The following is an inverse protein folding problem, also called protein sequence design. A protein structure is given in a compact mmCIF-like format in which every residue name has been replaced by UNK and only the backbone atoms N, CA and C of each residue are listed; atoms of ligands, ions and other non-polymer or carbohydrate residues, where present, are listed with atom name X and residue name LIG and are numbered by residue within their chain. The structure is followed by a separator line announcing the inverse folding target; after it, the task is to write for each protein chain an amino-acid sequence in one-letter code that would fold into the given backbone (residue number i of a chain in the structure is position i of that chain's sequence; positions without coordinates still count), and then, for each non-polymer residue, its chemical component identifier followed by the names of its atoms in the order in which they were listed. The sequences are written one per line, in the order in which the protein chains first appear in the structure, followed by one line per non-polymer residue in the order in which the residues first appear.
data_IF_121054737912
#
_entry.id   IF_121054737912
#
_cell.length_a   1.000
_cell.length_b   1.000
_cell.length_c   1.000
_cell.angle_alpha   90.00
_cell.angle_beta   90.00
_cell.angle_gamma   90.00
#
_symmetry.space_group_name_H-M   'P 1'
#
loop_
_entity.id
_entity.type
_entity.pdbx_description
1 polymer ?
#
# COMPACT_ATOMS: atom_id res chain seq x y z
N UNK A 1 -4.33 -25.48 -4.08
CA UNK A 1 -4.22 -24.01 -3.97
C UNK A 1 -2.71 -23.96 -3.85
N UNK A 2 -1.80 -23.42 -4.06
CA UNK A 2 -0.67 -22.83 -3.95
C UNK A 2 -0.24 -22.92 -2.00
N UNK A 3 0.05 -22.63 -1.60
CA UNK A 3 0.94 -22.68 -0.29
C UNK A 3 2.34 -22.08 -0.06
N UNK A 4 3.09 -21.59 0.08
CA UNK A 4 4.18 -21.82 0.47
C UNK A 4 5.10 -22.46 1.83
N UNK A 5 4.62 -22.04 2.54
CA UNK A 5 4.67 -22.52 3.78
C UNK A 5 3.55 -23.24 4.41
N UNK A 6 3.03 -24.58 4.31
CA UNK A 6 1.92 -25.17 4.94
C UNK A 6 2.14 -24.80 6.16
N UNK A 7 3.28 -25.25 7.00
CA UNK A 7 3.38 -25.22 8.55
C UNK A 7 2.63 -23.98 8.74
N UNK A 8 3.40 -22.67 8.57
CA UNK A 8 2.71 -21.40 9.08
C UNK A 8 1.53 -20.87 8.64
N UNK A 9 1.37 -20.84 7.53
CA UNK A 9 0.44 -20.38 6.76
C UNK A 9 -1.06 -21.11 6.85
N UNK A 10 -0.69 -22.64 7.43
CA UNK A 10 -1.88 -23.43 7.99
C UNK A 10 -2.09 -23.59 9.31
N UNK A 11 -1.58 -23.16 10.42
CA UNK A 11 -0.97 -23.35 12.16
C UNK A 11 -2.61 -23.58 12.45
N UNK A 12 -2.92 -24.17 13.44
CA UNK A 12 -3.50 -24.20 14.08
C UNK A 12 -3.33 -22.81 15.25
N UNK A 13 -5.19 -22.06 15.75
CA UNK A 13 -5.05 -21.00 15.90
C UNK A 13 -4.06 -21.36 17.53
N UNK A 14 -4.44 -22.08 18.16
CA UNK A 14 -3.74 -22.16 19.61
C UNK A 14 -1.60 -22.41 19.36
N UNK A 15 -1.45 -23.59 18.52
CA UNK A 15 -0.06 -23.29 17.74
C UNK A 15 0.62 -22.01 17.54
N UNK A 16 -0.10 -21.28 16.76
CA UNK A 16 0.35 -19.99 16.30
C UNK A 16 0.85 -18.79 17.61
N UNK A 17 -0.57 -18.88 18.52
CA UNK A 17 -0.07 -17.91 19.65
C UNK A 17 0.67 -18.75 20.28
N UNK A 18 0.96 -19.79 20.76
CA UNK A 18 1.85 -20.32 21.97
C UNK A 18 3.47 -19.91 20.81
N UNK A 19 3.73 -20.07 19.53
CA UNK A 19 4.68 -19.17 18.73
C UNK A 19 5.10 -17.95 18.89
N UNK A 20 3.93 -17.29 18.82
CA UNK A 20 3.56 -15.16 18.78
C UNK A 20 4.01 -15.34 20.28
N UNK A 21 3.58 -15.84 20.93
CA UNK A 21 3.91 -15.49 22.83
C UNK A 21 5.51 -15.96 22.55
N UNK A 22 5.69 -16.84 22.57
CA UNK A 22 7.80 -17.22 22.49
C UNK A 22 8.27 -16.04 21.67
N UNK A 23 8.25 -15.74 20.90
CA UNK A 23 8.47 -14.53 19.66
C UNK A 23 8.60 -13.23 20.27
N UNK A 24 7.11 -13.17 21.15
CA UNK A 24 7.03 -11.59 21.67
C UNK A 24 8.12 -11.52 22.46
N UNK A 25 8.09 -12.76 23.62
CA UNK A 25 9.54 -12.15 24.71
C UNK A 25 10.39 -12.20 24.40
N UNK A 26 10.70 -12.70 23.31
CA UNK A 26 12.41 -12.84 22.84
C UNK A 26 12.19 -11.31 22.30
N UNK A 27 11.77 -10.64 21.48
CA UNK A 27 12.11 -9.87 20.80
C UNK A 27 11.75 -8.47 21.80
N UNK A 28 10.69 -8.44 23.11
CA UNK A 28 10.75 -7.27 24.35
C UNK A 28 11.78 -7.43 24.85
N UNK A 29 12.79 -8.50 24.74
CA UNK A 29 13.76 -8.50 25.88
C UNK A 29 14.88 -8.06 25.05
N UNK A 30 15.03 -8.89 23.71
CA UNK A 30 16.21 -7.59 22.45
C UNK A 30 16.13 -6.24 22.66
N UNK A 31 14.84 -5.68 22.48
CA UNK A 31 14.71 -4.00 22.19
C UNK A 31 14.66 -3.37 23.69
N UNK A 32 14.42 -4.01 24.61
CA UNK A 32 14.63 -3.52 25.69
C UNK A 32 16.56 -3.35 26.52
N UNK A 33 17.09 -4.52 26.13
CA UNK A 33 18.12 -5.11 26.31
C UNK A 33 19.75 -3.89 25.23
N UNK A 34 19.02 -4.00 24.18
CA UNK A 34 19.82 -3.25 23.30
C UNK A 34 19.31 -2.57 22.27
N UNK A 35 18.06 -1.54 22.95
CA UNK A 35 17.79 0.00 22.37
C UNK A 35 17.50 0.57 23.06
N UNK A 36 18.01 1.62 23.56
CA UNK A 36 17.85 2.63 24.88
C UNK A 36 16.58 3.39 24.41
N UNK A 37 15.80 3.50 23.31
CA UNK A 37 14.56 4.27 23.48
C UNK A 37 13.48 3.31 23.98
N UNK A 38 14.16 2.06 23.67
CA UNK A 38 13.13 1.12 24.41
C UNK A 38 12.89 0.65 25.90
N UNK A 39 14.29 0.69 26.14
CA UNK A 39 14.89 0.15 27.71
C UNK A 39 14.17 1.80 28.32
N UNK A 40 13.85 3.07 28.22
CA UNK A 40 13.60 4.17 28.38
C UNK A 40 12.21 4.37 28.72
N UNK A 41 11.69 3.91 27.85
CA UNK A 41 10.06 3.93 27.31
C UNK A 41 9.25 2.80 27.85
N UNK A 42 10.23 1.54 28.28
CA UNK A 42 9.31 0.33 29.05
C UNK A 42 9.70 1.03 30.30
N UNK A 43 10.71 1.81 30.86
CA UNK A 43 10.62 2.19 32.35
C UNK A 43 9.95 3.10 32.73
N UNK A 44 9.60 3.85 31.66
CA UNK A 44 9.11 5.23 32.15
C UNK A 44 7.30 4.85 32.16
N UNK A 45 6.90 3.51 31.43
CA UNK A 45 5.60 3.10 31.50
C UNK A 45 5.58 1.95 32.61
N UNK A 46 6.34 1.55 33.32
CA UNK A 46 6.61 0.56 34.34
C UNK A 46 6.24 -1.32 33.80
N UNK A 47 6.93 -1.04 32.91
CA UNK A 47 6.91 -2.24 31.99
C UNK A 47 7.73 -3.00 32.74
N UNK A 48 7.21 -4.23 33.19
CA UNK A 48 8.10 -5.40 33.72
C UNK A 48 8.44 -6.38 32.87
N UNK A 49 9.80 -6.02 31.86
CA UNK A 49 9.95 -6.96 30.93
C UNK A 49 9.80 -8.62 31.24
N UNK A 50 10.75 -8.80 31.89
CA UNK A 50 10.04 -10.38 32.71
C UNK A 50 9.14 -10.94 33.08
N UNK A 51 7.56 -10.16 32.49
CA UNK A 51 6.44 -10.36 32.74
C UNK A 51 5.50 -10.17 31.81
N UNK A 52 7.10 -10.38 30.36
CA UNK A 52 5.97 -10.27 29.52
C UNK A 52 6.07 -12.05 28.74
N UNK A 53 4.94 -13.33 28.89
CA UNK A 53 5.20 -14.32 28.60
C UNK A 53 4.72 -14.37 27.47
N UNK A 54 3.15 -13.76 27.19
CA UNK A 54 1.81 -14.17 26.50
C UNK A 54 1.80 -13.07 25.71
N UNK A 55 0.78 -13.24 24.30
CA UNK A 55 0.94 -12.17 23.15
C UNK A 55 -0.69 -11.50 24.03
N UNK A 56 -1.16 -11.51 25.13
CA UNK A 56 -2.09 -10.89 25.72
C UNK A 56 -1.34 -9.97 26.49
N UNK A 57 -0.12 -10.11 27.07
CA UNK A 57 0.29 -8.74 27.24
C UNK A 57 0.88 -7.82 26.92
N UNK A 58 0.92 -7.37 25.20
CA UNK A 58 1.21 -7.01 24.45
C UNK A 58 0.84 -5.73 24.53
N UNK A 59 -1.01 -5.54 24.60
CA UNK A 59 -1.66 -4.40 24.78
C UNK A 59 -1.50 -3.89 26.05
N UNK A 60 -0.54 -4.45 26.95
CA UNK A 60 -0.15 -3.21 28.12
C UNK A 60 1.20 -2.29 27.78
N UNK A 61 1.82 -2.85 26.73
CA UNK A 61 3.27 -2.28 25.98
C UNK A 61 2.64 -1.25 25.31
N UNK A 62 4.00 -0.40 25.87
CA UNK A 62 3.17 1.02 24.97
C UNK A 62 3.51 1.73 23.83
N UNK A 63 3.19 2.24 23.17
CA UNK A 63 3.34 2.22 21.40
C UNK A 63 4.38 3.07 21.15
N UNK A 64 4.73 2.59 19.70
CA UNK A 64 5.92 3.28 18.67
C UNK A 64 5.70 4.00 17.72
N UNK A 65 5.71 5.08 17.59
CA UNK A 65 5.82 5.73 16.70
C UNK A 65 6.23 6.58 15.53
N UNK A 66 6.22 6.68 14.66
CA UNK A 66 7.17 7.12 12.83
C UNK A 66 7.75 8.50 13.75
N UNK A 67 7.38 9.24 14.43
CA UNK A 67 8.25 10.65 15.04
C UNK A 67 9.72 9.57 15.87
N UNK A 68 9.78 8.70 16.67
CA UNK A 68 10.49 7.69 17.58
C UNK A 68 11.24 7.65 17.19
N UNK A 69 10.99 6.80 15.27
CA UNK A 69 12.16 6.65 14.61
C UNK A 69 13.21 7.19 13.95
N UNK A 70 12.56 8.61 13.52
CA UNK A 70 13.16 9.83 13.23
C UNK A 70 13.59 10.36 14.03
N UNK A 71 13.46 10.45 15.49
CA UNK A 71 13.98 11.10 16.66
C UNK A 71 15.41 10.37 16.90
N UNK A 72 15.26 8.99 16.87
CA UNK A 72 16.78 8.07 16.89
C UNK A 72 17.34 7.72 15.50
N UNK A 73 17.47 8.55 14.47
CA UNK A 73 17.74 8.63 13.20
C UNK A 73 19.54 9.07 13.44
N UNK A 74 20.53 8.17 13.09
CA UNK A 74 20.28 7.15 11.89
C UNK A 74 20.19 6.18 12.21
N UNK A 75 20.69 5.30 13.69
CA UNK A 75 20.80 3.97 13.72
C UNK A 75 20.08 4.07 15.30
N UNK A 76 19.92 4.51 16.13
CA UNK A 76 19.25 4.17 17.43
C UNK A 76 18.41 3.50 17.85
N UNK A 77 17.21 2.98 16.34
CA UNK A 77 16.85 1.75 16.74
C UNK A 77 17.53 0.72 16.28
N UNK A 78 18.56 0.68 16.39
CA UNK A 78 19.48 -0.80 16.03
C UNK A 78 19.29 -1.60 17.16
N UNK A 79 18.80 -2.45 17.21
CA UNK A 79 19.16 -3.64 18.17
C UNK A 79 20.14 -4.88 18.26
N UNK A 80 21.01 -4.52 16.87
CA UNK A 80 22.42 -5.45 17.00
C UNK A 80 23.28 -4.29 16.66
N UNK A 81 24.77 -5.05 16.63
CA UNK A 81 25.55 -3.92 16.44
C UNK A 81 25.57 -4.15 14.92
N UNK A 82 26.30 -2.66 14.14
CA UNK A 82 26.66 -2.30 12.94
C UNK A 82 27.44 -3.80 11.93
N UNK A 83 28.31 -4.29 12.51
CA UNK A 83 28.91 -5.27 11.42
C UNK A 83 27.85 -6.43 11.64
N UNK A 84 26.39 -7.14 12.40
CA UNK A 84 25.75 -8.35 11.50
C UNK A 84 24.54 -7.04 10.59
N UNK A 85 24.45 -5.45 10.36
CA UNK A 85 23.34 -5.30 9.11
C UNK A 85 24.04 -5.26 8.23
N UNK A 86 23.61 -6.37 7.28
CA UNK A 86 24.05 -6.30 6.12
C UNK A 86 23.14 -5.62 4.86
N UNK A 87 22.37 -4.77 5.15
CA UNK A 87 21.30 -3.63 4.57
C UNK A 87 21.02 -3.00 5.22
N UNK A 88 21.24 -1.81 4.37
CA UNK A 88 20.15 -0.37 4.81
C UNK A 88 19.14 0.04 3.82
N UNK A 89 17.83 0.14 4.57
CA UNK A 89 17.04 1.13 3.79
C UNK A 89 16.71 1.99 4.50
N UNK A 90 15.94 3.03 3.90
CA UNK A 90 15.00 4.19 4.25
C UNK A 90 13.85 4.74 3.73
N UNK A 91 12.54 5.54 4.20
CA UNK A 91 11.78 5.41 3.92
C UNK A 91 12.00 6.76 3.13
N UNK A 92 11.16 7.12 2.04
CA UNK A 92 11.00 8.28 1.11
C UNK A 92 10.37 9.55 2.18
N UNK A 93 11.24 9.94 3.21
CA UNK A 93 10.52 11.20 3.85
C UNK A 93 10.71 12.59 3.42
N UNK A 94 9.36 12.67 2.93
CA UNK A 94 8.81 13.86 2.08
C UNK A 94 9.33 14.94 3.30
N UNK A 95 9.28 15.16 4.06
CA UNK A 95 9.34 16.35 5.00
C UNK A 95 10.98 15.82 6.51
N UNK A 96 12.27 16.08 5.87
CA UNK A 96 12.91 15.89 7.02
C UNK A 96 14.04 14.68 6.64
N UNK A 97 14.62 14.00 8.52
CA UNK A 97 15.61 12.85 7.96
C UNK A 97 14.23 11.84 7.76
N UNK A 98 14.97 11.06 6.73
CA UNK A 98 14.23 9.35 6.39
C UNK A 98 14.54 8.37 7.84
N UNK A 99 13.46 7.79 7.58
CA UNK A 99 13.16 6.88 8.71
C UNK A 99 14.69 5.51 7.94
N UNK A 100 15.62 5.27 9.03
CA UNK A 100 16.66 4.20 8.44
C UNK A 100 16.06 3.01 9.40
N UNK A 101 16.67 1.61 8.38
CA UNK A 101 16.10 0.47 8.59
C UNK A 101 16.68 -0.69 8.57
N UNK A 102 17.27 -0.95 9.39
CA UNK A 102 18.66 -2.08 8.83
C UNK A 102 18.18 -3.50 9.34
N UNK A 103 18.69 -4.18 8.65
CA UNK A 103 18.77 -5.85 8.44
C UNK A 103 19.82 -6.76 8.37
N UNK A 104 19.80 -7.59 9.07
CA UNK A 104 20.72 -8.56 9.34
C UNK A 104 20.19 -9.38 8.37
N UNK A 105 21.18 -10.88 8.57
CA UNK A 105 20.96 -11.44 7.01
C UNK A 105 19.33 -12.42 7.42
N UNK A 106 19.54 -12.65 8.88
CA UNK A 106 17.79 -13.12 9.05
C UNK A 106 16.79 -12.55 8.78
N UNK A 107 16.77 -11.19 8.81
CA UNK A 107 15.67 -10.49 8.31
C UNK A 107 15.68 -10.24 7.14
N UNK A 108 16.95 -10.30 6.35
CA UNK A 108 16.42 -10.47 4.69
C UNK A 108 15.90 -11.77 4.43
N UNK A 109 16.14 -13.16 5.21
CA UNK A 109 15.84 -14.20 4.49
C UNK A 109 14.40 -14.62 5.42
N UNK A 110 13.95 -13.82 6.26
CA UNK A 110 12.50 -13.53 6.77
C UNK A 110 11.60 -13.37 5.90
N UNK A 111 12.46 -11.85 4.71
CA UNK A 111 11.34 -11.12 4.18
C UNK A 111 11.49 -11.80 2.67
N UNK A 112 12.11 -12.47 2.45
CA UNK A 112 12.42 -13.15 1.10
C UNK A 112 11.25 -14.34 0.95
N UNK A 113 10.88 -15.05 2.48
CA UNK A 113 9.99 -15.81 2.96
C UNK A 113 8.78 -15.32 2.50
N UNK A 114 8.43 -13.70 3.40
CA UNK A 114 7.13 -13.56 3.22
C UNK A 114 6.55 -12.97 2.42
N UNK A 115 7.99 -13.10 0.99
CA UNK A 115 7.61 -12.25 -0.32
C UNK A 115 7.20 -14.03 -1.59
N UNK A 116 8.01 -14.79 -0.82
CA UNK A 116 7.26 -16.24 -1.59
C UNK A 116 6.29 -16.36 -0.82
N UNK A 117 5.65 -16.51 0.15
CA UNK A 117 4.70 -16.49 0.17
C UNK A 117 3.08 -15.46 -0.62
N UNK A 118 3.69 -14.66 -0.46
CA UNK A 118 2.89 -13.52 -1.16
C UNK A 118 2.68 -14.03 -2.83
N UNK A 119 3.60 -13.96 -3.17
CA UNK A 119 4.03 -14.58 -4.40
C UNK A 119 3.09 -15.94 -4.94
N UNK A 120 3.68 -16.53 -4.13
CA UNK A 120 2.69 -18.01 -4.43
C UNK A 120 1.22 -18.09 -4.74
N UNK A 121 0.73 -16.93 -3.13
CA UNK A 121 -0.10 -16.55 -2.79
C UNK A 121 -1.21 -16.41 -3.84
N UNK A 122 -0.43 -15.53 -4.99
CA UNK A 122 -0.81 -14.93 -6.43
C UNK A 122 -0.83 -15.69 -7.19
N UNK A 123 -0.44 -17.23 -7.10
CA UNK A 123 -0.29 -18.10 -8.19
C UNK A 123 1.10 -18.25 -8.72
N UNK A 124 1.93 -17.66 -8.22
CA UNK A 124 3.55 -17.65 -8.71
C UNK A 124 4.01 -18.86 -8.55
N UNK A 125 4.60 -19.48 -9.60
CA UNK A 125 5.56 -20.66 -9.45
C UNK A 125 6.86 -20.92 -10.24
N UNK A 126 7.87 -21.85 -10.01
CA UNK A 126 9.08 -21.64 -10.32
C UNK A 126 9.36 -21.49 -11.92
N UNK A 127 7.81 -21.94 -13.02
CA UNK A 127 8.39 -21.75 -14.11
C UNK A 127 7.73 -20.41 -14.56
N UNK A 128 7.65 -19.68 -13.98
CA UNK A 128 7.19 -18.34 -14.57
C UNK A 128 8.15 -17.29 -14.45
N UNK A 129 8.01 -15.90 -15.21
CA UNK A 129 8.74 -14.77 -15.39
C UNK A 129 7.98 -13.76 -14.70
N UNK A 130 8.83 -13.27 -13.63
CA UNK A 130 7.82 -11.72 -12.88
C UNK A 130 8.64 -10.62 -13.25
N UNK A 131 7.77 -9.85 -14.09
CA UNK A 131 8.44 -8.65 -14.19
C UNK A 131 7.97 -7.34 -13.26
N UNK A 132 9.22 -7.22 -12.53
CA UNK A 132 9.60 -6.54 -11.23
C UNK A 132 9.80 -5.07 -11.70
N UNK A 133 8.53 -4.47 -11.48
CA UNK A 133 8.55 -2.77 -11.97
C UNK A 133 8.58 -1.86 -10.91
N UNK A 134 8.83 -2.42 -9.85
CA UNK A 134 9.30 -1.69 -8.30
C UNK A 134 10.38 -1.19 -8.89
N UNK A 135 10.40 0.25 -7.81
CA UNK A 135 11.86 0.73 -7.69
C UNK A 135 12.82 0.11 -6.84
N UNK A 136 14.47 -0.01 -7.20
CA UNK A 136 15.55 -0.53 -6.38
C UNK A 136 15.58 1.01 -5.71
N UNK A 137 16.49 0.48 -4.78
CA UNK A 137 17.40 1.59 -4.16
C UNK A 137 16.93 1.47 -2.43
N UNK A 138 16.81 2.67 -2.12
CA UNK A 138 16.55 2.82 -0.52
C UNK A 138 15.33 2.45 -0.31
N UNK A 139 14.31 2.59 -1.25
CA UNK A 139 12.88 2.03 -1.28
C UNK A 139 13.23 0.31 -1.03
N UNK A 140 12.08 0.06 0.01
CA UNK A 140 12.06 -1.62 -0.28
C UNK A 140 11.18 -2.45 -0.86
N UNK A 141 10.35 -1.76 -2.31
CA UNK A 141 9.52 -2.60 -3.14
C UNK A 141 10.50 -3.45 -4.03
N UNK A 142 11.37 -2.95 -4.90
CA UNK A 142 11.79 -3.68 -5.51
C UNK A 142 12.61 -4.76 -5.01
N UNK A 143 13.62 -4.77 -4.16
CA UNK A 143 13.99 -5.77 -3.44
C UNK A 143 13.25 -7.25 -2.42
N UNK A 144 12.45 -6.84 -2.51
CA UNK A 144 11.09 -7.39 -1.51
C UNK A 144 10.50 -8.79 -2.89
N UNK A 145 9.79 -8.44 -3.66
CA UNK A 145 9.65 -8.99 -5.09
C UNK A 145 10.79 -9.49 -5.60
N UNK A 146 12.06 -9.02 -5.57
CA UNK A 146 13.32 -9.51 -6.28
C UNK A 146 13.20 -11.04 -5.68
N UNK A 147 13.56 -11.15 -3.93
CA UNK A 147 14.03 -11.71 -3.18
C UNK A 147 12.93 -13.33 -3.22
N UNK A 148 11.42 -12.72 -2.99
CA UNK A 148 10.08 -13.20 -3.27
C UNK A 148 10.70 -14.76 -4.27
N UNK A 149 10.50 -13.45 -5.66
CA UNK A 149 10.76 -14.40 -6.86
C UNK A 149 12.20 -15.87 -6.77
N UNK A 150 13.20 -15.27 -6.58
CA UNK A 150 14.30 -15.78 -6.25
C UNK A 150 14.03 -17.08 -5.68
N UNK A 151 13.54 -16.92 -4.68
CA UNK A 151 13.44 -17.94 -3.30
C UNK A 151 12.47 -19.01 -3.77
N UNK A 152 11.13 -18.32 -4.70
CA UNK A 152 9.79 -19.31 -5.68
C UNK A 152 11.13 -20.14 -6.75
N UNK A 153 11.87 -19.90 -7.36
CA UNK A 153 13.06 -20.40 -8.16
C UNK A 153 12.36 -19.81 -9.68
N UNK A 154 11.21 -18.94 -9.49
CA UNK A 154 10.75 -17.89 -10.23
C UNK A 154 11.87 -17.27 -11.18
N UNK A 155 11.92 -16.73 -12.78
CA UNK A 155 13.07 -16.18 -13.23
C UNK A 155 12.04 -14.55 -13.34
N UNK A 156 13.61 -13.50 -12.41
CA UNK A 156 12.96 -12.03 -12.31
C UNK A 156 13.42 -11.23 -13.07
N UNK A 157 12.55 -10.40 -13.61
CA UNK A 157 13.04 -9.62 -14.48
C UNK A 157 13.32 -7.68 -13.43
N UNK A 158 14.88 -8.02 -13.38
CA UNK A 158 14.67 -6.49 -12.23
C UNK A 158 14.54 -4.88 -12.87
N UNK A 159 13.76 -4.81 -13.90
CA UNK A 159 13.64 -3.47 -14.68
C UNK A 159 13.61 -2.26 -13.87
N UNK A 160 12.86 -2.32 -12.64
CA UNK A 160 12.62 -1.02 -11.91
C UNK A 160 11.59 -0.14 -12.37
N UNK A 161 11.02 1.02 -11.54
CA UNK A 161 10.60 1.68 -11.83
C UNK A 161 10.64 2.36 -12.71
N UNK A 162 9.54 3.22 -14.28
CA UNK A 162 9.96 4.10 -15.12
C UNK A 162 10.34 3.43 -16.23
N UNK A 163 10.80 3.93 -16.90
CA UNK A 163 10.58 4.13 -18.92
C UNK A 163 9.50 2.75 -19.49
N UNK A 164 8.61 3.61 -19.28
CA UNK A 164 7.59 2.57 -19.81
C UNK A 164 7.14 1.88 -21.58
N UNK A 165 8.13 2.38 -21.64
CA UNK A 165 8.22 1.57 -23.33
C UNK A 165 8.83 0.70 -23.51
N UNK A 166 9.98 0.70 -22.70
CA UNK A 166 11.16 -0.26 -22.00
C UNK A 166 10.56 -1.16 -21.26
N UNK A 167 9.35 -1.22 -20.78
CA UNK A 167 8.66 -2.36 -19.95
C UNK A 167 7.91 -2.94 -20.54
N UNK A 168 7.07 -2.27 -21.74
CA UNK A 168 5.97 -3.16 -22.53
C UNK A 168 7.24 -4.14 -23.69
N UNK A 169 7.94 -3.42 -24.06
CA UNK A 169 9.32 -4.46 -24.82
C UNK A 169 9.54 -5.29 -23.93
N UNK A 170 9.91 -5.54 -22.83
CA UNK A 170 10.05 -6.57 -21.89
C UNK A 170 8.90 -7.43 -22.22
N UNK A 171 7.90 -7.03 -21.41
CA UNK A 171 6.45 -7.41 -21.37
C UNK A 171 6.25 -8.83 -22.48
N UNK A 172 6.81 -8.26 -23.46
CA UNK A 172 6.51 -9.08 -25.10
C UNK A 172 7.90 -10.20 -25.01
N UNK A 173 8.63 -9.56 -25.13
CA UNK A 173 9.88 -10.34 -25.57
C UNK A 173 10.50 -11.41 -24.53
N UNK A 174 10.07 -11.13 -23.26
CA UNK A 174 10.42 -12.54 -22.07
C UNK A 174 9.46 -12.81 -21.46
N UNK A 175 7.95 -12.92 -22.54
CA UNK A 175 6.59 -13.46 -22.35
C UNK A 175 6.12 -13.05 -20.67
N UNK A 176 6.75 -12.45 -19.78
CA UNK A 176 6.05 -11.92 -18.32
C UNK A 176 4.74 -12.85 -18.35
N UNK A 177 4.54 -13.39 -17.05
CA UNK A 177 3.52 -14.24 -16.34
C UNK A 177 3.12 -13.26 -15.53
N UNK A 178 3.73 -12.37 -14.54
CA UNK A 178 3.43 -12.00 -13.45
C UNK A 178 3.96 -10.56 -13.37
N UNK A 179 3.03 -9.15 -12.85
CA UNK A 179 3.53 -7.77 -13.00
C UNK A 179 3.81 -7.42 -11.84
N UNK A 180 4.51 -7.31 -11.15
CA UNK A 180 4.82 -6.15 -9.74
C UNK A 180 5.47 -5.01 -10.04
N UNK A 181 4.07 -3.84 -9.52
CA UNK A 181 4.03 -2.52 -9.59
C UNK A 181 3.55 -2.16 -8.67
N UNK A 182 3.75 -0.73 -8.68
CA UNK A 182 2.41 0.13 -8.18
C UNK A 182 1.40 0.37 -8.84
N UNK A 183 -0.55 0.44 -8.56
CA UNK A 183 -1.67 0.30 -9.35
C UNK A 183 -1.68 1.43 -10.36
N UNK A 184 -1.06 2.44 -9.77
CA UNK A 184 -0.68 3.63 -10.83
C UNK A 184 -0.21 3.73 -12.28
N UNK A 185 0.91 2.73 -11.72
CA UNK A 185 2.15 2.61 -12.86
C UNK A 185 1.52 1.21 -13.90
N UNK A 186 0.28 0.39 -13.48
CA UNK A 186 0.10 -0.55 -13.63
C UNK A 186 -0.93 -0.02 -14.93
N UNK A 187 -1.83 0.80 -14.79
CA UNK A 187 -3.08 1.80 -15.45
C UNK A 187 -1.96 2.35 -16.03
N UNK A 188 -1.28 3.24 -16.10
CA UNK A 188 -0.39 4.34 -17.14
C UNK A 188 0.67 3.11 -18.17
N UNK A 189 0.65 2.19 -17.67
CA UNK A 189 1.42 1.19 -18.19
C UNK A 189 0.24 0.82 -19.85
N UNK A 190 -0.69 0.55 -18.98
CA UNK A 190 -2.20 -0.18 -20.13
C UNK A 190 -2.36 1.39 -21.18
N UNK A 191 -2.22 2.56 -20.62
CA UNK A 191 -2.46 3.70 -21.42
C UNK A 191 -1.70 3.63 -22.49
N UNK A 192 -0.18 3.59 -22.11
CA UNK A 192 1.36 3.71 -23.03
C UNK A 192 0.83 2.28 -24.43
N UNK A 193 0.29 1.47 -23.64
CA UNK A 193 0.45 0.12 -24.48
C UNK A 193 -0.48 0.28 -25.53
N UNK A 194 -1.59 0.78 -25.06
CA UNK A 194 -2.81 1.54 -25.93
C UNK A 194 -2.38 2.68 -27.56
N UNK A 195 -1.77 3.38 -26.72
CA UNK A 195 -0.47 4.73 -27.49
C UNK A 195 -0.11 4.04 -28.24
N UNK A 196 0.71 2.88 -28.10
CA UNK A 196 1.72 2.32 -28.96
C UNK A 196 1.13 1.48 -29.94
N UNK A 197 -0.03 0.53 -29.39
CA UNK A 197 -0.52 -0.72 -30.41
C UNK A 197 0.06 -1.37 -29.47
N UNK A 198 0.43 -1.94 -28.51
CA UNK A 198 0.81 -3.16 -27.47
C UNK A 198 -0.63 -3.73 -27.05
N UNK A 199 -0.91 -5.18 -27.89
CA UNK A 199 -2.15 -5.76 -27.45
C UNK A 199 -1.54 -6.39 -25.76
N UNK A 200 -1.93 -5.78 -24.84
CA UNK A 200 -1.87 -6.16 -23.55
C UNK A 200 -2.49 -8.03 -23.17
N UNK A 201 -3.84 -7.78 -23.38
CA UNK A 201 -4.73 -8.95 -23.38
C UNK A 201 -4.49 -10.28 -23.94
N UNK A 202 -3.13 -10.48 -25.35
CA UNK A 202 -2.62 -11.45 -26.15
C UNK A 202 -1.34 -11.76 -25.35
N UNK A 203 -0.76 -11.11 -24.12
CA UNK A 203 0.52 -11.41 -23.63
C UNK A 203 -0.46 -12.64 -22.76
N UNK A 204 0.91 -13.64 -22.35
CA UNK A 204 0.49 -14.54 -21.32
C UNK A 204 0.80 -13.81 -20.01
N UNK A 205 0.85 -12.65 -20.00
CA UNK A 205 0.53 -12.11 -18.14
C UNK A 205 -0.46 -12.38 -17.95
N UNK A 206 -0.42 -12.59 -16.51
CA UNK A 206 -2.39 -13.78 -16.04
C UNK A 206 -2.36 -12.75 -14.40
N UNK A 207 -1.47 -12.19 -13.83
CA UNK A 207 -2.01 -11.96 -12.70
C UNK A 207 -0.47 -10.36 -12.29
N UNK A 208 -1.24 -9.29 -11.30
CA UNK A 208 -0.25 -8.57 -10.96
C UNK A 208 -0.36 -8.55 -9.35
N UNK A 209 1.12 -8.06 -8.98
CA UNK A 209 1.41 -8.17 -7.22
C UNK A 209 1.27 -6.49 -7.04
N UNK A 210 0.05 -5.91 -6.15
CA UNK A 210 0.16 -4.43 -6.85
C UNK A 210 0.16 -4.02 -4.63
N UNK A 211 0.45 -2.92 -4.76
CA UNK A 211 0.92 -1.86 -3.35
C UNK A 211 1.66 -1.00 -3.39
N UNK A 212 2.08 -0.33 -2.34
CA UNK A 212 2.67 0.63 -1.81
C UNK A 212 1.92 2.31 -2.11
N UNK A 213 0.97 1.83 -2.44
CA UNK A 213 -0.05 3.73 -2.69
C UNK A 213 -1.88 2.55 -1.81
N UNK A 214 -2.45 3.37 -1.15
CA UNK A 214 -3.69 2.96 -1.38
C UNK A 214 -4.34 3.00 -2.65
N UNK A 215 -5.65 2.31 -2.95
CA UNK A 215 -5.92 2.25 -4.22
C UNK A 215 -7.58 1.35 -4.10
N UNK A 216 -8.67 1.88 -5.18
CA UNK A 216 -10.06 1.48 -4.55
C UNK A 216 -10.61 0.10 -5.50
N UNK A 217 -11.30 -0.85 -5.39
CA UNK A 217 -11.76 -1.79 -5.79
C UNK A 217 -12.28 -1.28 -7.80
N UNK A 218 -12.68 -0.20 -7.70
CA UNK A 218 -12.87 0.40 -9.27
C UNK A 218 -11.79 0.58 -9.80
N UNK A 219 -10.34 0.83 -9.51
CA UNK A 219 -9.11 0.85 -9.71
C UNK A 219 -8.69 -0.77 -9.73
N UNK A 220 -9.21 -1.99 -9.48
CA UNK A 220 -8.78 -3.04 -9.51
C UNK A 220 -9.61 -3.59 -10.90
N UNK A 221 -10.13 -3.18 -10.77
CA UNK A 221 -11.60 -3.45 -12.41
C UNK A 221 -10.97 -3.11 -13.57
N UNK A 222 -10.69 -2.01 -13.30
CA UNK A 222 -9.91 -0.92 -14.28
C UNK A 222 -9.05 -1.38 -15.06
N UNK A 223 -7.69 -1.85 -14.10
CA UNK A 223 -6.59 -2.54 -14.09
C UNK A 223 -6.58 -4.12 -14.74
N UNK A 224 -7.56 -4.62 -14.02
CA UNK A 224 -7.82 -6.54 -14.78
C UNK A 224 -8.47 -6.37 -16.00
N UNK A 225 -9.45 -5.20 -16.39
CA UNK A 225 -9.84 -4.91 -17.43
C UNK A 225 -8.93 -4.56 -18.69
N UNK A 226 -8.25 -3.89 -18.37
CA UNK A 226 -7.04 -3.05 -19.65
C UNK A 226 -5.69 -4.25 -19.43
N UNK A 227 -5.43 -4.40 -18.77
CA UNK A 227 -4.25 -5.52 -18.47
C UNK A 227 -4.96 -7.41 -18.96
N UNK A 228 -6.47 -7.42 -19.01
CA UNK A 228 -6.48 -8.68 -18.58
C UNK A 228 -6.15 -9.77 -17.63
N UNK A 229 -5.76 -9.31 -16.69
CA UNK A 229 -5.08 -10.13 -15.20
C UNK A 229 -5.85 -10.74 -14.18
N UNK A 230 -5.32 -10.82 -13.33
CA UNK A 230 -5.94 -10.55 -11.65
C UNK A 230 -4.92 -9.53 -10.74
N UNK A 231 -5.68 -8.81 -10.41
CA UNK A 231 -4.54 -7.88 -9.19
C UNK A 231 -5.44 -7.90 -8.30
N UNK A 232 -4.28 -8.31 -7.59
CA UNK A 232 -3.63 -8.54 -6.22
C UNK A 232 -2.85 -7.39 -5.22
N UNK A 233 -3.95 -7.24 -4.21
CA UNK A 233 -2.92 -6.40 -2.93
C UNK A 233 -2.13 -7.43 -2.41
N UNK A 234 -0.93 -6.05 -2.15
CA UNK A 234 -0.31 -6.57 -0.83
C UNK A 234 0.41 -5.39 -0.31
N UNK A 235 0.39 -5.49 0.90
CA UNK A 235 0.81 -4.30 2.08
C UNK A 235 2.23 -4.76 2.95
N UNK A 236 2.92 -3.36 3.42
CA UNK A 236 3.63 -3.77 3.91
C UNK A 236 4.22 -2.00 3.86
N UNK A 237 5.65 -1.89 4.88
CA UNK A 237 6.13 -0.56 5.16
C UNK A 237 7.45 -1.07 5.35
N UNK A 238 8.37 -0.08 5.00
CA UNK A 238 10.00 0.02 5.16
C UNK A 238 10.38 -0.63 6.52
N UNK A 239 9.68 0.77 7.31
CA UNK A 239 9.93 0.41 8.81
C UNK A 239 9.78 -1.16 9.72
N UNK A 240 8.32 -1.51 9.20
CA UNK A 240 8.57 -2.95 9.65
C UNK A 240 9.13 -4.16 8.73
N UNK A 241 8.92 -4.51 7.87
CA UNK A 241 9.83 -4.99 6.56
C UNK A 241 10.04 -5.15 5.54
N UNK A 242 9.64 -4.06 4.85
CA UNK A 242 9.01 -3.87 3.40
C UNK A 242 7.49 -4.57 2.93
N UNK A 243 7.59 -4.60 1.41
CA UNK A 243 6.34 -5.52 1.08
C UNK A 243 6.39 -6.69 1.48
N UNK A 244 5.25 -7.57 1.78
CA UNK A 244 5.21 -8.81 2.19
C UNK A 244 4.83 -9.22 4.24
N UNK A 245 4.48 -7.91 4.77
CA UNK A 245 3.67 -8.23 5.54
C UNK A 245 2.67 -8.64 5.79
N UNK A 246 1.59 -8.57 4.87
CA UNK A 246 -0.03 -9.40 4.01
C UNK A 246 0.02 -8.89 2.95
N UNK A 247 -1.07 -10.23 2.22
CA UNK A 247 -1.12 -10.50 0.74
C UNK A 247 -2.55 -10.64 0.63
N UNK A 248 -2.87 -11.05 -0.57
CA UNK A 248 -4.92 -11.25 -1.16
C UNK A 248 -4.02 -12.30 -1.95
N UNK A 249 -4.43 -13.04 -1.32
CA UNK A 249 -4.83 -14.55 -2.44
C UNK A 249 -5.31 -15.19 -3.20
N UNK A 250 -5.47 -15.32 -4.58
CA UNK A 250 -5.73 -15.35 -5.91
C UNK A 250 -7.30 -15.71 -6.13
N UNK A 251 -7.40 -16.97 -5.19
CA UNK A 251 -8.64 -17.44 -4.55
C UNK A 251 -9.50 -16.87 -4.20
N UNK A 252 -10.06 -15.71 -3.18
CA UNK A 252 -10.63 -15.20 -2.63
C UNK A 252 -10.61 -13.52 -3.05
N UNK A 253 -9.61 -13.16 -3.13
CA UNK A 253 -9.38 -11.70 -3.44
C UNK A 253 -9.92 -10.54 -2.62
N UNK A 254 -10.34 -11.27 -1.35
CA UNK A 254 -10.73 -10.75 -0.16
C UNK A 254 -10.09 -10.43 1.30
N UNK A 255 -9.06 -9.18 1.16
CA UNK A 255 -8.43 -9.23 2.43
C UNK A 255 -7.43 -9.56 2.25
N UNK A 256 -6.14 -9.08 3.14
CA UNK A 256 -4.95 -9.47 2.94
C UNK A 256 -3.95 -10.58 4.28
N UNK A 257 -4.11 -11.47 3.80
CA UNK A 257 -3.55 -12.45 5.10
C UNK A 257 -2.50 -12.03 5.80
N UNK A 258 -2.34 -11.53 6.84
CA UNK A 258 -1.32 -11.00 7.37
C UNK A 258 -0.17 -12.46 8.10
N UNK A 259 1.12 -12.41 7.48
CA UNK A 259 1.93 -13.47 8.11
C UNK A 259 2.53 -13.37 9.26
N UNK A 260 1.46 -14.10 10.01
CA UNK A 260 1.00 -13.68 11.74
C UNK A 260 2.49 -14.56 12.59
N UNK A 261 3.14 -15.54 12.29
CA UNK A 261 4.32 -16.22 12.41
C UNK A 261 5.38 -14.80 13.12
N UNK A 262 5.24 -13.72 11.80
CA UNK A 262 6.07 -13.02 12.06
C UNK A 262 5.81 -11.66 12.22
N UNK A 263 4.43 -10.71 12.55
CA UNK A 263 3.81 -9.77 12.13
C UNK A 263 2.44 -10.56 13.19
N UNK A 264 2.44 -9.22 14.70
CA UNK A 264 0.83 -9.41 15.23
C UNK A 264 0.32 -7.83 14.71
N UNK A 265 -0.91 -8.06 13.60
CA UNK A 265 -1.76 -7.09 13.86
C UNK A 265 -2.63 -6.88 14.87
N UNK A 266 -2.65 -5.26 15.70
CA UNK A 266 -3.72 -5.12 16.17
C UNK A 266 -4.72 -3.79 15.63
N UNK A 267 -6.06 -3.98 15.89
CA UNK A 267 -7.15 -2.41 15.29
C UNK A 267 -7.50 -1.66 16.58
N UNK A 268 -6.99 -0.63 16.33
CA UNK A 268 -7.25 0.33 18.03
C UNK A 268 -7.75 1.20 17.55
N UNK A 269 -8.76 2.03 18.25
CA UNK A 269 -9.20 3.19 18.37
C UNK A 269 -8.06 4.57 18.63
N UNK A 270 -7.78 4.86 17.42
CA UNK A 270 -6.98 5.84 17.13
C UNK A 270 -6.59 7.05 18.24
N UNK A 271 -7.99 7.83 18.94
CA UNK A 271 -7.87 8.52 19.98
C UNK A 271 -7.47 7.81 21.69
N UNK A 272 -8.34 6.84 21.89
CA UNK A 272 -8.36 6.24 22.80
C UNK A 272 -6.89 4.97 23.18
N UNK A 273 -6.62 4.92 22.15
CA UNK A 273 -5.78 3.73 22.21
C UNK A 273 -5.92 2.19 22.16
N UNK A 274 -7.39 2.09 22.55
CA UNK A 274 -7.80 1.03 23.29
C UNK A 274 -8.04 -0.29 21.67
N UNK A 275 -7.78 -1.34 21.91
CA UNK A 275 -7.96 -2.54 21.06
C UNK A 275 -8.99 -2.72 20.46
N UNK A 276 -9.64 -2.51 19.19
CA UNK A 276 -10.94 -2.66 18.91
C UNK A 276 -10.97 -4.13 18.43
N UNK A 277 -12.30 -4.84 18.45
CA UNK A 277 -12.43 -6.16 18.30
C UNK A 277 -12.08 -6.71 16.66
N UNK A 278 -12.12 -7.49 15.97
CA UNK A 278 -12.26 -8.25 14.90
C UNK A 278 -13.35 -7.41 14.14
N UNK A 279 -13.51 -6.63 12.82
CA UNK A 279 -14.51 -6.16 12.20
C UNK A 279 -14.42 -4.81 12.25
N UNK A 280 -14.25 -4.60 13.74
CA UNK A 280 -14.04 -2.82 13.57
C UNK A 280 -12.87 -2.40 13.12
N UNK A 281 -13.82 -1.26 12.28
CA UNK A 281 -12.60 -0.30 11.99
C UNK A 281 -11.80 0.64 12.91
N UNK A 282 -10.11 0.45 12.50
CA UNK A 282 -9.23 1.69 13.10
C UNK A 282 -8.01 1.71 13.12
N UNK A 283 -6.92 2.18 13.61
CA UNK A 283 -5.63 1.78 13.01
C UNK A 283 -5.32 0.80 13.35
N UNK A 284 -4.72 0.44 12.25
CA UNK A 284 -3.40 -0.40 12.28
C UNK A 284 -2.44 -0.53 12.96
N UNK A 285 -2.19 -1.29 14.07
CA UNK A 285 -0.95 -1.39 15.00
C UNK A 285 -0.31 -2.78 14.43
N UNK A 286 1.11 -2.23 14.67
CA UNK A 286 1.54 -3.73 14.14
C UNK A 286 2.92 -4.11 15.00
N UNK A 287 2.97 -5.27 15.29
CA UNK A 287 4.48 -5.69 16.59
C UNK A 287 5.34 -6.80 15.23
N UNK A 288 6.88 -6.33 15.26
CA UNK A 288 7.41 -7.33 14.67
C UNK A 288 7.78 -8.37 15.65
N UNK A 289 7.70 -9.79 15.32
CA UNK A 289 7.52 -10.80 16.24
C UNK A 289 9.06 -11.61 15.64
N UNK A 290 9.61 -11.48 14.58
CA UNK A 290 10.77 -11.69 13.95
C UNK A 290 12.49 -11.05 13.95
N UNK A 291 11.63 -9.82 13.66
CA UNK A 291 13.08 -8.76 13.17
C UNK A 291 14.49 -8.57 14.24
N UNK A 292 15.56 -9.34 14.05
CA UNK A 292 16.51 -8.58 14.56
C UNK A 292 17.19 -7.35 14.74
N UNK A 293 17.28 -6.57 13.14
CA UNK A 293 17.79 -5.28 13.13
C UNK A 293 17.32 -4.23 13.98
N UNK A 294 15.69 -4.15 13.62
CA UNK A 294 14.74 -2.77 14.04
C UNK A 294 13.92 -3.55 14.80
N UNK A 295 13.75 -4.32 15.78
CA UNK A 295 12.59 -4.67 16.28
C UNK A 295 11.33 -3.41 16.43
N UNK A 296 10.34 -3.48 16.56
CA UNK A 296 9.15 -3.10 16.46
C UNK A 296 7.90 -3.12 17.03
N UNK A 297 7.47 -3.13 18.14
CA UNK A 297 7.20 -3.12 19.18
C UNK A 297 5.35 -2.02 19.25
N UNK A 298 4.30 -2.71 19.20
CA UNK A 298 3.08 -1.68 18.71
C UNK A 298 3.09 -0.52 17.87
N UNK A 299 4.07 -0.71 16.91
CA UNK A 299 4.34 0.20 16.00
C UNK A 299 2.98 1.06 15.63
N UNK A 300 2.01 2.10 15.38
CA UNK A 300 1.10 2.91 15.28
C UNK A 300 1.70 3.23 13.58
N UNK A 301 0.62 2.67 12.38
CA UNK A 301 1.34 2.30 11.07
C UNK A 301 0.29 3.82 10.67
N UNK A 302 -0.26 4.72 11.20
CA UNK A 302 -1.29 5.42 10.83
C UNK A 302 -2.48 4.66 9.57
N UNK A 303 -2.08 3.75 9.10
CA UNK A 303 -2.80 3.00 8.15
C UNK A 303 -4.77 3.01 8.81
N UNK A 304 -5.36 2.78 8.09
CA UNK A 304 -6.99 2.66 8.67
C UNK A 304 -7.55 1.14 8.06
N UNK A 305 -7.72 0.58 8.66
CA UNK A 305 -8.41 -1.01 8.25
C UNK A 305 -9.11 -1.70 9.25
N UNK A 306 -9.07 -2.77 9.32
CA UNK A 306 -9.96 -3.71 9.99
C UNK A 306 -9.37 -5.19 9.99
N UNK A 307 -9.58 -6.08 10.88
CA UNK A 307 -9.27 -7.69 10.79
C UNK A 307 -10.52 -8.63 10.74
N UNK A 308 -10.21 -9.65 9.77
CA UNK A 308 -11.31 -10.12 9.26
C UNK A 308 -10.75 -11.58 10.07
N UNK A 309 -11.76 -12.58 10.50
CA UNK A 309 -10.84 -13.61 11.64
C UNK A 309 -12.19 -14.82 10.53
N UNK A 310 -12.49 -14.51 9.72
CA UNK A 310 -13.99 -15.57 9.08
C UNK A 310 -12.39 -16.42 8.25
N UNK A 311 -12.92 -17.79 7.93
CA UNK A 311 -11.65 -18.47 7.29
C UNK A 311 -11.80 -18.36 5.72
N UNK A 312 -10.82 -18.33 4.87
CA UNK A 312 -10.51 -18.32 3.60
C UNK A 312 -10.85 -19.59 2.78
N UNK A 313 -11.42 -18.98 1.69
CA UNK A 313 -11.53 -20.18 0.20
C UNK A 313 -9.99 -21.06 0.46
N UNK A 314 -9.05 -20.28 0.43
CA UNK A 314 -7.57 -20.42 0.03
C UNK A 314 -6.99 -21.63 1.21
N UNK A 315 -8.10 -22.10 1.74
CA UNK A 315 -7.50 -22.81 3.41
C UNK A 315 -5.97 -22.33 4.31
N UNK A 316 -5.77 -21.46 4.09
CA UNK A 316 -4.95 -20.41 5.27
C UNK A 316 -5.57 -20.13 6.27
N UNK A 317 -4.97 -20.25 7.23
CA UNK A 317 -5.55 -19.75 8.68
C UNK A 317 -5.23 -18.54 9.25
N UNK A 318 -4.40 -17.81 8.83
CA UNK A 318 -3.91 -16.77 9.14
C UNK A 318 -5.14 -15.86 9.08
N UNK A 319 -5.27 -14.68 10.22
CA UNK A 319 -6.07 -13.59 10.29
C UNK A 319 -5.61 -12.39 8.64
N UNK A 320 -7.06 -12.18 8.35
CA UNK A 320 -6.75 -10.91 7.28
C UNK A 320 -7.01 -9.87 7.53
N UNK A 321 -6.83 -8.38 7.49
CA UNK A 321 -7.07 -7.27 7.36
C UNK A 321 -7.37 -6.77 6.12
N UNK A 322 -8.71 -6.09 6.35
CA UNK A 322 -9.33 -5.47 4.99
C UNK A 322 -8.13 -4.75 4.54
N UNK A 323 -8.74 -3.97 2.73
CA UNK A 323 -7.54 -3.05 2.48
C UNK A 323 -7.65 -2.03 3.07
N UNK A 324 -6.72 -1.35 3.12
CA UNK A 324 -5.98 0.49 3.57
C UNK A 324 -7.61 1.07 2.86
N UNK A 325 -7.99 1.65 3.85
CA UNK A 325 -8.75 2.60 3.33
C UNK A 325 -8.56 3.89 3.09
N UNK A 326 -7.15 4.36 4.01
CA UNK A 326 -6.65 5.92 3.95
C UNK A 326 -5.64 5.68 5.20
N UNK A 327 -4.91 6.64 5.19
CA UNK A 327 -4.36 6.77 6.68
C UNK A 327 -4.43 7.85 7.29
N UNK A 328 -4.40 8.38 8.29
CA UNK A 328 -5.07 8.50 9.15
C UNK A 328 -3.93 10.47 9.21
N UNK A 329 -2.80 10.22 8.58
CA UNK A 329 -1.87 11.18 8.05
C UNK A 329 -1.88 12.18 6.97
N UNK A 330 -3.36 10.83 6.26
CA UNK A 330 -3.41 11.79 4.16
C UNK A 330 -4.82 11.62 4.73
N UNK A 331 -5.69 11.79 6.21
CA UNK A 331 -7.03 11.88 5.57
C UNK A 331 -6.85 13.43 5.80
N UNK A 332 -7.81 13.86 5.17
CA UNK A 332 -8.16 15.64 4.82
C UNK A 332 -9.43 15.84 5.74
N UNK A 333 -9.20 16.64 6.93
CA UNK A 333 -10.19 17.18 7.17
C UNK A 333 -11.19 18.41 6.32
N UNK A 334 -12.06 18.34 5.96
CA UNK A 334 -12.85 19.16 4.79
C UNK A 334 -13.64 19.91 5.85
N UNK A 335 -14.03 20.67 6.40
CA UNK A 335 -15.05 21.76 7.53
C UNK A 335 -15.30 20.16 8.09
N UNK A 336 -14.79 19.75 8.89
CA UNK A 336 -14.77 19.08 9.68
C UNK A 336 -15.35 17.50 9.51
N UNK A 337 -15.23 17.06 8.47
CA UNK A 337 -15.43 15.93 8.05
C UNK A 337 -14.12 15.09 7.09
N UNK A 338 -13.80 13.97 8.00
CA UNK A 338 -12.97 13.54 7.58
C UNK A 338 -12.94 12.70 6.03
N UNK A 339 -12.31 13.01 5.03
CA UNK A 339 -12.31 12.62 3.40
C UNK A 339 -10.63 11.80 3.27
N UNK A 340 -10.87 10.67 2.69
CA UNK A 340 -10.00 9.77 1.98
C UNK A 340 -9.79 9.97 0.84
N UNK A 341 -8.38 10.23 0.43
CA UNK A 341 -9.10 10.15 -1.35
C UNK A 341 -8.99 9.03 -2.50
N UNK A 342 -8.97 7.62 -1.50
CA UNK A 342 -9.95 6.51 -2.09
C UNK A 342 -11.28 6.95 -2.20
N UNK A 343 -11.82 7.40 -1.35
CA UNK A 343 -13.10 7.71 -1.50
C UNK A 343 -13.38 8.43 -2.61
N UNK A 344 -13.27 9.85 -3.02
CA UNK A 344 -13.30 10.42 -3.87
C UNK A 344 -12.67 9.45 -5.60
N UNK A 345 -11.74 8.90 -5.27
CA UNK A 345 -11.20 7.98 -6.26
C UNK A 345 -12.53 7.20 -6.66
N UNK A 346 -13.25 6.30 -5.65
CA UNK A 346 -14.23 5.46 -6.05
C UNK A 346 -15.43 5.96 -6.62
N UNK A 347 -15.78 7.44 -6.47
CA UNK A 347 -16.71 8.08 -7.15
C UNK A 347 -16.36 8.31 -8.52
N UNK A 348 -14.77 9.17 -8.73
CA UNK A 348 -14.67 8.93 -10.32
C UNK A 348 -14.33 7.83 -11.12
N UNK A 349 -14.06 6.76 -10.80
CA UNK A 349 -13.92 5.50 -11.45
C UNK A 349 -15.43 5.07 -11.97
N UNK A 350 -16.57 5.27 -11.20
CA UNK A 350 -17.98 4.98 -11.58
C UNK A 350 -18.05 5.44 -12.84
N UNK A 351 -17.74 6.75 -13.22
CA UNK A 351 -18.17 7.63 -13.88
C UNK A 351 -16.94 6.78 -15.52
N UNK A 352 -17.81 6.51 -16.64
CA UNK A 352 -17.50 5.99 -17.70
C UNK A 352 -16.24 7.31 -18.41
N UNK A 353 -16.62 8.60 -18.51
CA UNK A 353 -16.14 9.62 -19.30
C UNK A 353 -15.07 10.42 -18.92
N UNK A 354 -14.59 9.72 -17.19
CA UNK A 354 -13.36 10.24 -16.68
C UNK A 354 -12.23 9.28 -17.27
N UNK A 355 -10.96 9.46 -16.97
CA UNK A 355 -9.48 8.81 -16.92
C UNK A 355 -9.12 8.33 -15.11
N UNK A 356 -8.58 7.17 -14.77
CA UNK A 356 -7.69 7.34 -13.62
C UNK A 356 -7.02 8.24 -12.72
N UNK A 357 -6.95 9.27 -13.53
CA UNK A 357 -5.96 10.03 -13.65
C UNK A 357 -6.49 11.41 -12.59
N UNK A 358 -6.17 11.81 -11.34
CA UNK A 358 -7.20 12.84 -11.00
C UNK A 358 -6.11 13.67 -9.58
N UNK A 359 -6.60 14.78 -9.09
CA UNK A 359 -5.58 15.40 -8.02
C UNK A 359 -6.74 16.09 -7.27
N UNK A 360 -6.00 15.92 -5.62
CA UNK A 360 -7.11 16.48 -4.92
C UNK A 360 -6.42 17.75 -3.97
N UNK A 361 -7.05 19.24 -4.56
CA UNK A 361 -6.31 20.06 -3.99
C UNK A 361 -6.86 20.98 -3.18
N UNK A 362 -6.39 20.95 -1.98
CA UNK A 362 -7.24 21.23 -0.55
C UNK A 362 -6.30 22.66 0.17
N UNK A 363 -7.37 24.14 -0.14
CA UNK A 363 -7.19 25.25 -0.09
C UNK A 363 -8.03 25.99 1.06
N UNK A 364 -7.60 26.85 1.56
CA UNK A 364 -8.53 27.81 2.59
C UNK A 364 -8.80 29.37 1.85
N UNK A 365 -10.08 29.29 2.19
CA UNK A 365 -10.99 30.84 1.41
C UNK A 365 -11.42 31.31 2.33
N UNK A 366 -10.44 32.45 3.28
CA UNK A 366 -11.20 32.90 4.51
C UNK A 366 -10.84 31.83 5.62
N UNK A 367 -11.88 31.43 6.22
CA UNK A 367 -12.40 31.05 7.63
C UNK A 367 -12.47 29.49 6.87
N UNK A 368 -12.66 28.86 5.94
CA UNK A 368 -13.15 28.05 5.17
C UNK A 368 -12.19 26.94 4.33
N UNK A 369 -12.10 25.67 4.88
CA UNK A 369 -11.34 24.66 3.63
C UNK A 369 -12.36 24.09 2.52
N UNK A 370 -11.76 24.54 1.24
CA UNK A 370 -12.15 23.95 0.08
C UNK A 370 -11.19 22.82 -0.35
N UNK A 371 -11.91 21.87 -0.80
CA UNK A 371 -11.86 20.67 -1.61
C UNK A 371 -11.93 21.04 -3.36
N UNK A 372 -10.74 20.84 -4.25
CA UNK A 372 -11.39 20.96 -5.31
C UNK A 372 -10.59 19.71 -5.95
N UNK A 373 -11.28 18.86 -6.86
CA UNK A 373 -11.16 17.57 -7.50
C UNK A 373 -11.10 18.40 -8.61
N UNK A 374 -10.00 17.35 -9.11
CA UNK A 374 -9.29 17.61 -10.50
C UNK A 374 -9.02 16.49 -11.31
N UNK A 375 -9.64 16.33 -12.40
CA UNK A 375 -9.88 14.73 -12.67
C UNK A 375 -9.87 14.56 -14.57
N UNK A 376 -9.45 14.27 -15.57
CA UNK A 376 -8.92 14.38 -16.45
C UNK A 376 -10.57 13.21 -17.30
N UNK A 377 -10.59 14.04 -18.42
CA UNK A 377 -11.87 12.99 -19.23
C UNK A 377 -11.05 12.41 -20.21
N UNK A 378 -11.98 11.30 -20.63
CA UNK A 378 -11.53 10.67 -21.43
C UNK A 378 -10.99 10.88 -22.88
N UNK A 379 -10.07 10.53 -23.53
CA UNK A 379 -9.43 11.12 -24.93
C UNK A 379 -10.86 11.21 -25.55
N UNK A 380 -11.83 10.25 -25.88
CA UNK A 380 -12.70 9.64 -26.61
C UNK A 380 -13.60 11.13 -26.23
N UNK A 381 -14.25 11.78 -25.01
CA UNK A 381 -15.42 12.37 -24.73
C UNK A 381 -14.36 14.14 -25.48
N UNK A 382 -13.11 14.59 -24.81
CA UNK A 382 -12.21 15.64 -25.60
C UNK A 382 -12.13 15.76 -27.29
N UNK A 383 -11.68 14.74 -27.35
CA UNK A 383 -12.01 14.86 -28.67
C UNK A 383 -13.80 15.12 -29.35
N UNK A 384 -14.82 14.63 -28.79
CA UNK A 384 -16.22 14.97 -29.60
C UNK A 384 -16.68 15.97 -28.73
N UNK A 385 -16.19 16.59 -27.46
CA UNK A 385 -16.96 18.22 -27.37
C UNK A 385 -15.38 19.35 -28.25
N UNK A 386 -14.88 18.26 -28.23
CA UNK A 386 -13.75 19.56 -29.35
C UNK A 386 -14.35 19.99 -30.62
N UNK A 387 -14.57 18.74 -31.20
CA UNK A 387 -15.41 18.60 -32.69
C UNK A 387 -16.64 19.43 -32.38
N UNK A 388 -17.55 19.19 -31.80
CA UNK A 388 -18.66 19.86 -31.16
C UNK A 388 -18.68 21.23 -30.93
N UNK A 389 -17.40 22.30 -30.57
CA UNK A 389 -17.18 23.60 -30.17
C UNK A 389 -16.09 23.83 -31.13
N UNK A 390 -16.26 23.81 -31.98
CA UNK A 390 -14.94 24.10 -33.08
C UNK A 390 -14.55 25.92 -33.31
N UNK A 391 -15.02 26.75 -32.44
CA UNK A 391 -14.75 28.06 -32.24
C UNK A 391 -14.50 28.90 -31.27
N UNK A 392 -14.03 27.70 -29.82
CA UNK A 392 -13.69 27.75 -28.75
C UNK A 392 -12.31 27.23 -28.34
N UNK A 393 -11.28 28.56 -27.54
CA UNK A 393 -10.44 27.52 -26.73
C UNK A 393 -10.26 26.52 -25.95
N UNK A 394 -9.54 26.12 -25.76
CA UNK A 394 -9.22 24.44 -25.04
C UNK A 394 -9.62 24.32 -23.80
N UNK A 395 -9.78 25.51 -22.78
CA UNK A 395 -10.30 25.88 -21.59
C UNK A 395 -11.80 26.06 -21.57
N UNK A 396 -12.55 27.22 -22.68
CA UNK A 396 -14.09 27.30 -23.22
C UNK A 396 -14.44 26.01 -23.43
N UNK A 397 -14.27 24.51 -24.36
CA UNK A 397 -14.52 23.13 -24.55
C UNK A 397 -15.13 22.92 -23.85
N UNK A 398 -14.03 22.68 -22.70
CA UNK A 398 -14.68 21.52 -21.65
C UNK A 398 -15.88 22.47 -20.33
N UNK A 399 -15.95 23.93 -20.13
CA UNK A 399 -16.84 24.45 -19.94
C UNK A 399 -18.27 24.60 -20.23
N UNK A 400 -18.28 24.91 -21.93
CA UNK A 400 -19.44 24.77 -22.25
C UNK A 400 -20.32 23.28 -23.00
N UNK A 401 -19.06 22.88 -23.36
CA UNK A 401 -19.78 21.55 -23.73
C UNK A 401 -20.92 20.78 -22.64
N UNK A 402 -22.53 20.65 -23.25
CA UNK A 402 -23.13 20.59 -22.24
C UNK A 402 -22.89 18.93 -21.25
N UNK A 403 -22.61 17.88 -22.22
CA UNK A 403 -22.04 16.74 -21.17
C UNK A 403 -20.79 16.66 -20.49
N UNK A 404 -20.04 17.71 -20.60
CA UNK A 404 -19.05 17.89 -19.48
C UNK A 404 -19.50 18.58 -18.24
N UNK A 405 -20.89 19.29 -18.30
CA UNK A 405 -21.52 19.98 -17.41
C UNK A 405 -22.21 19.21 -16.77
N UNK A 406 -22.50 18.54 -17.20
CA UNK A 406 -23.67 17.23 -16.69
C UNK A 406 -22.49 16.75 -15.97
N UNK A 407 -21.37 15.74 -16.57
CA UNK A 407 -20.65 14.96 -15.82
C UNK A 407 -19.92 15.55 -14.81
N UNK A 408 -19.53 16.73 -14.51
CA UNK A 408 -18.87 17.74 -13.92
C UNK A 408 -20.21 17.71 -12.40
N UNK A 409 -21.05 17.93 -12.74
CA UNK A 409 -22.06 17.84 -11.78
C UNK A 409 -22.86 16.62 -10.81
N UNK A 410 -22.87 15.95 -11.71
CA UNK A 410 -22.85 14.07 -11.34
C UNK A 410 -21.89 14.05 -10.22
N UNK A 411 -20.63 14.48 -10.43
CA UNK A 411 -19.42 13.98 -10.04
C UNK A 411 -19.37 15.11 -8.83
N UNK A 412 -19.93 15.94 -9.12
CA UNK A 412 -20.07 16.44 -7.56
C UNK A 412 -21.04 15.97 -6.71
N UNK A 413 -22.11 16.33 -7.31
CA UNK A 413 -22.98 15.11 -6.10
C UNK A 413 -23.16 14.24 -5.94
N UNK A 414 -21.76 13.09 -6.45
CA UNK A 414 -21.98 11.71 -6.34
C UNK A 414 -20.68 11.46 -4.95
N UNK A 415 -19.69 12.83 -5.01
CA UNK A 415 -19.05 12.78 -3.72
C UNK A 415 -19.64 13.30 -2.78
N UNK A 416 -20.68 14.27 -3.32
CA UNK A 416 -21.71 14.88 -1.69
C UNK A 416 -22.29 13.91 -1.03
N UNK A 417 -22.88 13.06 -2.12
CA UNK A 417 -23.71 11.93 -1.59
C UNK A 417 -23.33 10.88 -0.77
N UNK A 418 -21.77 10.47 -1.53
CA UNK A 418 -20.81 9.76 -0.35
C UNK A 418 -20.19 9.91 0.84
N UNK A 419 -19.90 11.22 0.71
CA UNK A 419 -18.90 11.63 1.90
C UNK A 419 -19.17 12.86 2.76
N UNK A 420 -20.28 13.51 1.76
CA UNK A 420 -21.22 14.86 2.76
C UNK A 420 -20.31 15.76 2.30
N UNK A 421 -19.62 16.36 1.71
CA UNK A 421 -18.61 17.80 1.40
C UNK A 421 -18.91 17.91 0.34
N UNK A 422 -19.18 19.67 0.31
CA UNK A 422 -19.05 19.65 -1.26
C UNK A 422 -17.99 20.16 -1.98
N UNK A 423 -17.40 19.63 -3.43
CA UNK A 423 -16.42 19.93 -3.88
C UNK A 423 -16.61 20.94 -4.90
N UNK A 424 -15.33 21.52 -4.97
CA UNK A 424 -15.02 22.27 -6.47
C UNK A 424 -14.61 21.26 -7.83
N UNK A 425 -15.41 20.67 -8.62
CA UNK A 425 -15.02 19.73 -9.46
C UNK A 425 -13.88 20.24 -11.16
N UNK A 426 -12.73 20.29 -11.25
CA UNK A 426 -12.90 20.65 -12.32
C UNK A 426 -12.44 19.42 -13.77
N UNK A 427 -12.58 19.62 -14.30
CA UNK A 427 -12.26 18.59 -15.85
C UNK A 427 -11.60 19.10 -16.52
N UNK A 428 -9.77 18.10 -16.79
CA UNK A 428 -8.99 18.24 -17.14
C UNK A 428 -8.91 17.70 -18.95
N UNK A 429 -8.23 18.13 -19.64
CA UNK A 429 -7.97 17.78 -20.51
C UNK A 429 -7.07 16.39 -20.13
N UNK A 430 -7.31 15.32 -21.13
CA UNK A 430 -6.36 13.86 -21.48
C UNK A 430 -4.78 14.30 -21.32
N UNK A 431 -4.06 13.83 -20.38
CA UNK A 431 -2.54 13.92 -20.18
C UNK A 431 -2.44 15.31 -19.84
N UNK A 432 -2.73 16.14 -19.04
CA UNK A 432 -2.44 17.45 -18.07
C UNK A 432 -2.09 16.66 -16.97
N UNK A 433 -2.43 15.79 -16.09
CA UNK A 433 -1.84 15.64 -15.04
C UNK A 433 -0.92 14.69 -15.00
N UNK A 434 0.45 15.09 -14.47
CA UNK A 434 1.57 14.32 -14.53
C UNK A 434 1.46 13.09 -13.96
N UNK A 435 2.33 12.33 -14.64
CA UNK A 435 2.00 10.76 -14.80
C UNK A 435 3.04 10.51 -13.68
N UNK A 436 2.96 9.63 -12.65
CA UNK A 436 4.24 9.20 -11.59
C UNK A 436 4.69 7.59 -12.17
N UNK A 437 5.90 7.45 -12.27
CA UNK A 437 6.68 6.57 -12.79
C UNK A 437 6.65 5.58 -11.17
N UNK A 438 6.34 5.77 -10.30
CA UNK A 438 5.95 5.17 -8.83
C UNK A 438 4.99 5.36 -8.09
N UNK A 439 5.12 6.06 -6.76
CA UNK A 439 3.96 6.52 -5.98
C UNK A 439 3.09 7.86 -6.26
N UNK A 440 1.75 7.93 -6.67
CA UNK A 440 1.35 9.18 -7.40
C UNK A 440 1.01 9.57 -6.03
N UNK A 441 1.23 10.95 -6.09
CA UNK A 441 0.84 12.29 -5.01
C UNK A 441 -0.47 12.87 -5.77
N UNK A 442 -1.09 12.74 -4.89
CA UNK A 442 -2.85 12.79 -5.46
C UNK A 442 -3.37 14.12 -4.68
N UNK A 443 -2.56 14.40 -3.72
CA UNK A 443 -2.91 15.95 -2.61
C UNK A 443 -2.07 16.91 -2.48
N UNK A 444 -2.39 17.97 -2.61
CA UNK A 444 -1.46 19.11 -2.61
C UNK A 444 -2.64 19.86 -1.99
N UNK A 445 -2.01 19.72 -0.46
CA UNK A 445 -2.80 20.54 0.69
C UNK A 445 -1.42 21.98 1.00
N UNK A 446 -2.19 22.96 0.18
CA UNK A 446 -1.99 24.90 0.33
C UNK A 446 -2.81 25.32 1.51
N UNK A 447 -3.24 24.80 2.50
CA UNK A 447 -3.38 25.48 3.70
C UNK A 447 -2.50 25.52 4.26
N UNK A 448 -1.52 25.27 4.63
CA UNK A 448 0.18 25.30 5.08
C UNK A 448 1.02 25.82 4.89
N UNK A 449 0.73 26.35 3.84
CA UNK A 449 2.17 27.58 2.99
C UNK A 449 1.59 28.86 3.27
#
# INVERSE_FOLDING_TARGET
MPIWDQQHETMERDELRRLQSARLAEVVNRAYDNVSFYRDLFNENGVEVGRVESIDDLARLPFTYKRDLRDQYPFGMFAVPMREIIRIHASSGTTGKPTTVGYTRKDIAVWAECMARTLTGAGTNKDDVVQNAYGYGLFTGGLGAHYGSELIGAAVVPISGGNTKKQLMLLQDYESDVLCSTPSFALYLADVAAETGVDLPSLPLRVGVFGAEPWSEEMRREIETKLNIKALDIYGLSEITGPGVSFECLEAQSGLHVNEDHFYPEIIDADTGEVLPAGEQGELVITTLSKEGIPLIRYRTGDISRLIEDPCECGRTTVRMARVSGRSDDMLIIRGVNVFPTQVESVLLMEKLVEPHYRLVVDRKGSMDQLEVQVEISPRVYKEAKEAVLSLDEEEVIHEYHVLVELRDRIRKNIKDLIGVTTDVILQEPGSIERSEGKSQRVIDRRAL
#
